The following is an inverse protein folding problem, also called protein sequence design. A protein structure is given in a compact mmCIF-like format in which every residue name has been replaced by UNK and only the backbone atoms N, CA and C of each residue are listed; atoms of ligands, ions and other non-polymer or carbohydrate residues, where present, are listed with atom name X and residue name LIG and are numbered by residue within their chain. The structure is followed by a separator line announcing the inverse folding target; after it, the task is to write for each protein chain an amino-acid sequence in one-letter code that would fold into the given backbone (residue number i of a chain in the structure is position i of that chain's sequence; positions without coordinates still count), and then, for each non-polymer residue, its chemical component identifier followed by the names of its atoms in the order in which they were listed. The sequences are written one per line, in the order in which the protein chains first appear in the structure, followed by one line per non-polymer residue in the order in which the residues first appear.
data_IF_593010064954
#
_entry.id   IF_593010064954
#
_cell.length_a   1.000
_cell.length_b   1.000
_cell.length_c   1.000
_cell.angle_alpha   90.00
_cell.angle_beta   90.00
_cell.angle_gamma   90.00
#
_symmetry.space_group_name_H-M   'P 1'
#
loop_
_entity.id
_entity.type
_entity.pdbx_description
1 polymer ?
#
# COMPACT_ATOMS: atom_id res chain seq x y z
N UNK A 1 -58.53 -23.97 -2.39
CA UNK A 1 -58.10 -22.42 -2.81
C UNK A 1 -56.78 -22.16 -2.01
N UNK A 2 -55.81 -22.39 -1.80
CA UNK A 2 -54.94 -21.36 -0.81
C UNK A 2 -54.10 -20.60 -1.96
N UNK A 3 -53.61 -19.41 -1.49
CA UNK A 3 -53.09 -18.36 -2.29
C UNK A 3 -51.68 -18.82 -1.67
N UNK A 4 -50.50 -18.87 -2.61
CA UNK A 4 -49.21 -18.71 -2.16
C UNK A 4 -48.68 -17.28 -2.74
N UNK A 5 -47.82 -16.74 -1.44
CA UNK A 5 -47.94 -15.66 -1.39
C UNK A 5 -46.18 -16.28 -1.56
N UNK A 6 -45.72 -14.81 -2.92
CA UNK A 6 -44.82 -15.15 -3.44
C UNK A 6 -43.77 -13.70 -2.77
N UNK A 7 -43.11 -13.90 -1.28
CA UNK A 7 -42.33 -13.01 -1.06
C UNK A 7 -41.24 -12.74 -1.76
N UNK A 8 -41.29 -11.27 -2.48
CA UNK A 8 -39.98 -10.62 -3.43
C UNK A 8 -38.64 -10.09 -2.16
N UNK A 9 -37.46 -10.80 -2.68
CA UNK A 9 -36.54 -10.31 -1.27
C UNK A 9 -36.41 -8.68 -2.29
N UNK A 10 -35.71 -8.02 -1.48
CA UNK A 10 -35.39 -6.69 -1.76
C UNK A 10 -34.15 -7.06 -2.68
N UNK A 11 -33.56 -6.36 -3.48
CA UNK A 11 -32.96 -6.18 -4.87
C UNK A 11 -31.47 -5.61 -4.12
N UNK A 12 -30.71 -5.28 -3.85
CA UNK A 12 -29.80 -4.78 -3.06
C UNK A 12 -29.44 -3.42 -4.09
N UNK A 13 -29.55 -2.27 -4.03
CA UNK A 13 -29.23 -1.47 -4.62
C UNK A 13 -28.12 -1.22 -4.87
N UNK A 14 -27.00 -1.32 -5.98
CA UNK A 14 -25.77 -0.76 -5.76
C UNK A 14 -25.85 0.37 -5.31
N UNK A 15 -24.92 0.66 -4.45
CA UNK A 15 -24.97 2.12 -4.45
C UNK A 15 -23.98 2.93 -5.78
N UNK A 16 -24.55 4.39 -5.33
CA UNK A 16 -23.50 5.26 -6.69
C UNK A 16 -21.95 5.05 -6.58
N UNK A 17 -21.15 4.49 -7.31
CA UNK A 17 -20.05 4.81 -7.36
C UNK A 17 -20.00 6.85 -7.68
N UNK A 18 -19.51 7.15 -6.23
CA UNK A 18 -19.13 8.33 -6.06
C UNK A 18 -17.47 8.36 -7.01
N UNK A 19 -17.48 8.89 -7.73
CA UNK A 19 -16.48 9.53 -8.55
C UNK A 19 -15.67 10.54 -7.92
N UNK A 20 -14.65 9.98 -7.07
CA UNK A 20 -13.77 11.44 -6.83
C UNK A 20 -13.18 12.13 -7.97
N UNK A 21 -13.35 13.05 -7.42
CA UNK A 21 -12.34 14.01 -8.62
C UNK A 21 -10.67 13.67 -9.03
N UNK A 22 -10.79 13.65 -10.06
CA UNK A 22 -9.23 13.09 -10.38
C UNK A 22 -8.04 13.97 -9.72
N UNK A 23 -7.72 13.32 -8.48
CA UNK A 23 -6.56 14.12 -7.84
C UNK A 23 -5.20 14.60 -8.43
N UNK A 24 -4.58 15.39 -8.70
CA UNK A 24 -3.98 16.32 -9.26
C UNK A 24 -2.63 15.04 -9.33
N UNK A 25 -1.78 15.06 -10.14
CA UNK A 25 -0.54 14.24 -10.64
C UNK A 25 0.09 14.81 -9.76
N UNK A 26 1.05 14.27 -9.32
CA UNK A 26 2.51 14.67 -8.88
C UNK A 26 3.23 15.12 -9.98
N UNK A 27 4.11 16.20 -9.81
CA UNK A 27 5.41 17.02 -10.96
C UNK A 27 5.97 15.52 -11.34
N UNK A 28 6.27 15.13 -9.99
CA UNK A 28 7.57 13.30 -10.01
C UNK A 28 7.08 12.68 -11.08
N UNK A 29 6.00 12.10 -10.90
CA UNK A 29 5.22 11.17 -11.67
C UNK A 29 5.13 11.85 -13.24
N UNK A 30 4.77 12.79 -13.44
CA UNK A 30 4.56 13.52 -14.54
C UNK A 30 5.99 13.82 -15.24
N UNK A 31 6.75 14.05 -15.00
CA UNK A 31 8.14 13.75 -15.37
C UNK A 31 8.41 13.27 -15.77
N UNK A 32 8.42 11.67 -15.05
CA UNK A 32 8.84 10.38 -15.39
C UNK A 32 8.19 9.82 -16.35
N UNK A 33 6.88 9.87 -16.57
CA UNK A 33 6.31 9.75 -17.89
C UNK A 33 6.57 10.52 -19.07
N UNK A 34 6.79 11.92 -18.73
CA UNK A 34 7.13 12.76 -19.57
C UNK A 34 8.80 12.31 -20.36
N UNK A 35 9.85 12.36 -19.35
CA UNK A 35 10.69 11.67 -19.90
C UNK A 35 11.23 10.17 -20.67
N UNK A 36 9.82 9.55 -20.81
CA UNK A 36 10.02 7.87 -21.68
C UNK A 36 10.64 6.81 -20.55
N UNK A 37 10.85 7.53 -18.84
CA UNK A 37 10.85 6.23 -18.00
C UNK A 37 10.29 4.80 -18.06
N UNK A 38 11.47 4.10 -18.21
CA UNK A 38 10.96 2.34 -18.58
C UNK A 38 10.61 1.84 -17.24
N UNK A 39 9.56 1.46 -16.68
CA UNK A 39 9.13 0.85 -15.55
C UNK A 39 10.22 -0.77 -15.23
N UNK A 40 9.82 -0.89 -14.23
CA UNK A 40 9.98 -2.38 -14.15
C UNK A 40 9.04 -3.17 -13.66
N UNK A 41 9.02 -3.84 -14.85
CA UNK A 41 7.52 -5.08 -14.92
C UNK A 41 7.65 -6.07 -13.94
N UNK A 42 9.10 -6.55 -13.59
CA UNK A 42 9.41 -7.82 -12.64
C UNK A 42 9.75 -6.92 -10.99
N UNK A 43 9.61 -5.84 -10.76
CA UNK A 43 9.58 -4.98 -9.79
C UNK A 43 7.80 -4.77 -9.49
N UNK A 44 6.81 -4.86 -10.45
CA UNK A 44 5.71 -4.58 -10.08
C UNK A 44 5.70 -3.12 -10.27
N UNK A 45 6.63 -2.60 -10.63
CA UNK A 45 6.63 -0.67 -10.34
C UNK A 45 5.70 -0.50 -11.03
N UNK A 46 4.19 0.49 -9.90
CA UNK A 46 3.34 1.39 -10.25
C UNK A 46 3.69 2.32 -9.60
N UNK A 47 3.88 3.79 -9.96
CA UNK A 47 4.05 4.95 -8.72
C UNK A 47 2.48 5.35 -8.29
N UNK A 48 2.26 5.88 -7.33
CA UNK A 48 1.28 6.82 -7.13
C UNK A 48 1.19 7.89 -7.55
N UNK A 49 -0.12 8.39 -8.19
CA UNK A 49 -0.08 9.53 -9.28
C UNK A 49 -0.25 10.82 -8.14
N UNK A 50 -1.09 10.58 -6.65
CA UNK A 50 -1.77 11.72 -6.08
C UNK A 50 -1.05 11.82 -4.94
N UNK A 51 -0.38 12.74 -4.37
CA UNK A 51 -0.54 13.34 -2.78
C UNK A 51 -2.27 13.03 -2.34
N UNK A 52 -3.43 12.98 -2.53
CA UNK A 52 -4.31 13.27 -1.87
C UNK A 52 -4.37 11.86 -1.84
N UNK A 53 -4.27 10.65 -2.18
CA UNK A 53 -4.31 9.81 -2.81
C UNK A 53 -3.45 8.90 -1.30
N UNK A 54 -2.15 9.22 -1.40
CA UNK A 54 -1.68 9.21 -0.32
C UNK A 54 -1.89 9.30 0.92
N UNK A 55 -2.38 10.47 1.42
CA UNK A 55 -2.74 11.29 2.22
C UNK A 55 -4.47 10.06 3.05
N UNK A 56 -5.49 9.71 1.82
CA UNK A 56 -6.44 8.68 2.09
C UNK A 56 -5.67 7.59 2.55
N UNK A 57 -5.40 7.06 2.17
CA UNK A 57 -4.31 5.41 2.53
C UNK A 57 -3.70 5.84 4.39
N UNK A 58 -2.75 6.97 4.13
CA UNK A 58 -2.24 7.22 5.24
C UNK A 58 -3.81 7.16 7.00
N UNK A 59 -5.11 8.31 6.03
CA UNK A 59 -5.91 8.11 7.30
C UNK A 59 -6.39 6.69 7.54
N UNK A 60 -6.70 5.97 6.30
CA UNK A 60 -7.17 4.91 6.51
C UNK A 60 -5.89 3.06 7.46
N UNK A 61 -5.11 4.15 7.69
CA UNK A 61 -4.02 3.13 8.50
C UNK A 61 -4.19 3.27 10.28
N UNK A 62 -5.46 4.44 10.75
CA UNK A 62 -5.49 4.68 12.03
C UNK A 62 -4.58 4.84 12.67
N UNK A 63 -3.72 5.37 12.60
CA UNK A 63 -1.89 6.03 13.00
C UNK A 63 -2.57 6.95 13.86
N UNK A 64 -1.49 6.43 15.20
CA UNK A 64 -1.73 7.46 16.62
C UNK A 64 -0.39 8.04 16.35
N UNK A 65 -0.36 9.22 17.39
CA UNK A 65 0.90 10.19 17.17
C UNK A 65 2.05 9.46 17.91
N UNK A 66 3.11 9.54 17.48
CA UNK A 66 4.48 8.61 17.62
C UNK A 66 4.31 7.12 17.08
N UNK A 67 2.93 6.41 16.38
CA UNK A 67 3.98 5.28 15.73
C UNK A 67 3.95 5.57 14.42
N UNK A 68 5.78 4.66 14.52
CA UNK A 68 5.86 4.62 13.03
C UNK A 68 5.42 3.63 12.51
N UNK A 69 5.95 3.74 11.20
CA UNK A 69 5.78 3.40 10.05
C UNK A 69 7.25 2.40 8.77
N UNK A 70 6.54 1.49 8.53
CA UNK A 70 7.76 0.58 7.21
C UNK A 70 7.02 0.91 6.41
N UNK A 71 7.80 1.54 5.02
CA UNK A 71 6.86 1.39 3.82
C UNK A 71 7.86 0.59 3.19
N UNK A 72 7.31 -1.14 2.14
CA UNK A 72 7.92 -1.62 0.95
C UNK A 72 7.95 -1.05 0.17
N UNK A 73 8.95 -0.70 -1.10
CA UNK A 73 8.68 -0.62 -2.31
C UNK A 73 7.83 1.35 -2.19
N UNK A 74 9.14 2.02 -1.44
CA UNK A 74 8.68 3.41 -1.48
C UNK A 74 8.43 4.04 -2.78
N UNK A 75 9.30 3.65 -3.83
CA UNK A 75 9.32 4.12 -5.29
C UNK A 75 9.80 5.30 -5.23
N UNK A 76 9.07 6.64 -5.83
CA UNK A 76 9.22 8.11 -5.36
C UNK A 76 9.35 8.85 -4.69
N UNK A 77 8.59 8.01 -3.00
CA UNK A 77 8.57 8.51 -1.94
C UNK A 77 7.16 9.74 -1.63
N UNK A 78 6.77 8.97 -2.60
CA UNK A 78 4.84 9.86 -2.86
C UNK A 78 4.13 9.59 -1.51
N UNK A 79 3.95 8.24 -1.25
CA UNK A 79 3.40 7.86 0.34
C UNK A 79 4.14 7.94 1.51
N UNK A 80 5.91 7.69 1.14
CA UNK A 80 6.63 8.11 2.42
C UNK A 80 6.31 9.37 2.69
N UNK A 81 6.41 10.40 1.66
CA UNK A 81 6.50 12.06 2.54
C UNK A 81 5.10 12.34 3.06
N UNK A 82 3.85 11.52 2.41
CA UNK A 82 2.58 11.75 2.63
C UNK A 82 2.83 11.37 4.76
N UNK A 83 3.55 10.46 4.90
CA UNK A 83 3.90 9.46 6.26
C UNK A 83 4.43 10.84 6.99
N UNK A 84 5.54 10.96 6.88
CA UNK A 84 6.36 12.23 7.11
C UNK A 84 5.64 13.48 7.95
N UNK A 85 5.29 13.82 6.46
CA UNK A 85 4.49 15.48 6.61
C UNK A 85 3.62 15.23 7.87
N UNK A 86 2.97 14.25 8.02
CA UNK A 86 1.93 14.12 8.93
C UNK A 86 2.36 13.85 10.20
N UNK A 87 3.41 13.81 10.68
CA UNK A 87 4.36 13.51 11.76
C UNK A 87 5.03 12.53 11.94
N UNK A 88 4.92 11.49 11.31
CA UNK A 88 5.51 9.79 11.60
C UNK A 88 6.63 9.83 11.03
N UNK A 89 7.47 9.07 12.59
CA UNK A 89 9.06 8.17 11.55
C UNK A 89 8.40 7.29 10.33
N UNK A 90 9.06 7.50 9.52
CA UNK A 90 8.88 5.95 8.50
C UNK A 90 10.33 6.03 7.84
N UNK A 91 10.14 4.52 7.79
CA UNK A 91 11.13 3.68 6.96
C UNK A 91 10.98 3.62 5.81
N UNK A 92 11.09 4.14 5.15
CA UNK A 92 10.84 3.90 3.86
C UNK A 92 11.91 2.93 2.32
N UNK A 93 11.72 1.65 2.35
CA UNK A 93 12.48 0.58 1.61
C UNK A 93 12.50 0.55 0.41
N UNK A 94 13.48 0.89 -0.36
CA UNK A 94 13.41 0.72 -2.04
C UNK A 94 14.05 -0.11 -2.59
N UNK A 95 14.04 -1.12 -3.54
CA UNK A 95 15.31 -1.94 -4.11
C UNK A 95 15.70 -1.69 -5.38
N UNK A 96 15.20 -0.30 -6.01
CA UNK A 96 15.40 -0.21 -7.23
C UNK A 96 16.67 1.27 -7.23
N UNK A 97 17.76 0.90 -7.38
CA UNK A 97 18.33 2.37 -7.02
C UNK A 97 18.27 3.64 -8.17
N UNK A 98 17.84 3.13 -9.12
CA UNK A 98 16.82 4.16 -10.16
C UNK A 98 15.94 5.19 -9.45
N UNK A 99 15.67 4.77 -8.56
CA UNK A 99 14.68 5.49 -7.51
C UNK A 99 14.95 6.52 -6.41
N UNK A 100 16.62 6.34 -6.24
CA UNK A 100 16.93 6.81 -5.12
C UNK A 100 17.55 7.93 -4.92
N UNK A 101 17.28 8.56 -5.70
CA UNK A 101 17.41 10.19 -5.58
C UNK A 101 16.18 11.10 -5.68
N UNK A 102 15.08 10.34 -6.42
CA UNK A 102 13.68 11.34 -6.59
C UNK A 102 13.21 10.88 -4.38
N UNK A 103 13.36 9.67 -4.10
CA UNK A 103 12.92 8.86 -3.13
C UNK A 103 14.09 10.25 -2.14
N UNK A 104 14.93 9.62 -2.22
CA UNK A 104 15.98 11.13 -1.19
C UNK A 104 15.29 12.21 -1.06
N UNK A 105 15.49 13.05 -1.80
CA UNK A 105 14.69 14.60 -2.63
C UNK A 105 13.77 14.30 -1.71
N UNK A 106 12.58 13.74 -2.20
CA UNK A 106 10.93 13.46 -1.00
C UNK A 106 11.53 13.83 0.04
N UNK A 107 12.30 12.98 0.54
CA UNK A 107 12.30 12.25 1.94
C UNK A 107 12.97 13.77 2.95
N UNK A 108 13.87 14.43 1.98
CA UNK A 108 15.42 15.43 2.99
C UNK A 108 14.60 16.22 3.69
N UNK A 109 13.36 17.21 3.13
CA UNK A 109 12.38 17.89 4.08
C UNK A 109 12.16 17.61 5.34
N UNK A 110 12.31 16.55 5.63
CA UNK A 110 11.71 15.19 7.37
C UNK A 110 12.95 15.30 8.01
N UNK A 111 14.01 15.70 7.44
CA UNK A 111 15.43 15.07 8.32
C UNK A 111 15.10 13.09 8.95
N UNK A 112 15.68 13.60 10.07
CA UNK A 112 15.56 12.57 10.37
C UNK A 112 14.33 11.43 10.68
N UNK A 113 13.21 12.30 10.81
CA UNK A 113 12.12 11.75 10.83
C UNK A 113 11.81 10.71 9.31
N UNK A 114 12.29 10.64 8.43
CA UNK A 114 12.23 9.95 7.07
C UNK A 114 13.75 9.33 6.78
N UNK A 115 13.62 8.20 6.62
CA UNK A 115 14.53 7.18 6.40
C UNK A 115 14.44 6.12 5.34
N UNK A 116 15.19 6.98 4.20
CA UNK A 116 15.15 5.90 3.02
C UNK A 116 16.50 4.69 3.20
N UNK A 117 15.65 3.83 3.06
CA UNK A 117 16.70 2.63 2.87
C UNK A 117 16.79 1.67 1.89
N UNK A 118 17.88 1.90 0.56
CA UNK A 118 18.35 1.57 -0.44
C UNK A 118 18.29 0.23 -0.54
N UNK A 119 17.17 -1.00 -0.26
CA UNK A 119 17.71 -2.26 -0.33
C UNK A 119 16.86 -3.29 -0.67
N UNK A 120 16.95 -4.55 -0.85
CA UNK A 120 15.84 -5.47 -0.56
C UNK A 120 15.24 -5.88 0.47
N UNK A 121 14.09 -5.44 0.72
CA UNK A 121 13.53 -5.65 2.25
C UNK A 121 13.70 -6.82 3.18
N UNK A 122 14.42 -7.75 2.19
CA UNK A 122 15.03 -9.37 2.66
C UNK A 122 16.21 -9.65 3.13
N UNK A 123 17.06 -8.11 3.10
CA UNK A 123 18.59 -7.71 3.75
C UNK A 123 18.27 -6.89 4.63
N UNK A 124 17.16 -6.38 5.23
CA UNK A 124 16.93 -5.67 5.59
C UNK A 124 16.75 -6.13 7.68
N UNK A 125 17.51 -5.96 8.15
CA UNK A 125 17.51 -6.51 9.43
C UNK A 125 16.13 -5.55 10.28
N UNK A 126 14.90 -6.27 10.03
CA UNK A 126 13.75 -5.01 10.68
C UNK A 126 13.71 -5.43 12.28
N UNK A 127 14.14 -6.14 12.82
CA UNK A 127 14.31 -6.25 14.61
C UNK A 127 15.75 -5.27 14.85
N UNK A 128 16.39 -4.79 14.14
CA UNK A 128 17.23 -3.84 14.76
C UNK A 128 17.09 -2.51 13.91
N UNK A 129 16.37 -2.26 13.03
CA UNK A 129 15.77 -0.83 12.47
C UNK A 129 14.58 -0.53 12.99
N UNK A 130 14.03 -1.11 13.05
CA UNK A 130 12.30 -0.80 13.26
C UNK A 130 11.79 -0.45 14.93
N UNK A 131 11.00 0.44 15.15
CA UNK A 131 10.94 0.21 16.79
C UNK A 131 9.55 -0.68 16.90
N UNK A 132 9.46 -0.93 18.43
CA UNK A 132 8.22 -1.80 18.63
C UNK A 132 6.83 -1.32 17.99
N UNK A 133 5.78 -1.42 17.78
CA UNK A 133 4.57 -1.17 17.47
C UNK A 133 4.77 -0.42 15.47
N UNK A 134 5.34 -0.98 15.10
CA UNK A 134 6.14 0.12 13.92
C UNK A 134 4.78 -0.71 12.94
N UNK A 135 4.01 0.34 12.14
CA UNK A 135 2.61 -0.17 11.51
C UNK A 135 3.22 -0.21 9.75
N UNK A 136 2.87 -1.62 9.26
CA UNK A 136 3.00 -1.79 7.91
C UNK A 136 2.26 -0.62 6.78
N UNK A 137 2.55 -0.05 5.99
CA UNK A 137 1.66 0.77 5.02
C UNK A 137 2.38 0.83 3.29
N UNK A 138 2.01 0.41 2.29
CA UNK A 138 2.70 -0.20 1.44
C UNK A 138 1.83 -0.46 0.30
N UNK A 139 2.01 -0.04 -0.93
CA UNK A 139 1.75 -0.25 -2.14
C UNK A 139 2.58 -1.10 -2.63
N UNK A 140 2.01 -2.44 -2.68
CA UNK A 140 2.79 -3.75 -2.91
C UNK A 140 2.79 -3.79 -4.70
N UNK A 141 3.76 -4.60 -4.51
CA UNK A 141 3.65 -4.75 -6.45
C UNK A 141 2.39 -5.34 -7.17
N UNK A 142 1.85 -5.09 -8.37
CA UNK A 142 0.38 -5.56 -8.52
C UNK A 142 0.48 -7.36 -9.29
N UNK A 143 1.66 -7.88 -8.89
CA UNK A 143 1.61 -9.23 -8.77
C UNK A 143 1.74 -10.07 -7.56
N UNK A 144 1.00 -11.31 -7.49
CA UNK A 144 0.54 -11.84 -6.24
C UNK A 144 1.29 -12.15 -5.79
N UNK A 145 2.46 -12.86 -6.57
CA UNK A 145 3.62 -13.73 -5.59
C UNK A 145 4.00 -12.77 -5.29
N UNK A 146 4.86 -11.47 -5.83
CA UNK A 146 5.83 -11.08 -5.13
C UNK A 146 5.28 -9.82 -3.97
N UNK A 147 4.13 -9.45 -3.86
CA UNK A 147 3.29 -8.81 -2.84
C UNK A 147 2.83 -9.60 -1.62
N UNK A 148 2.63 -11.35 -2.01
CA UNK A 148 2.12 -11.87 -0.62
C UNK A 148 3.55 -12.23 -0.39
N UNK A 149 5.23 -12.27 -1.19
CA UNK A 149 6.29 -12.79 -0.28
C UNK A 149 6.95 -11.61 0.44
N UNK A 150 6.63 -10.74 0.16
CA UNK A 150 6.65 -9.18 0.69
C UNK A 150 6.38 -9.56 2.27
N UNK A 151 4.88 -9.19 1.90
CA UNK A 151 3.98 -9.14 2.93
C UNK A 151 4.38 -10.26 4.17
N UNK A 152 4.66 -11.55 3.78
CA UNK A 152 5.06 -12.34 4.42
C UNK A 152 6.15 -12.50 4.85
N UNK A 153 7.34 -12.17 4.28
CA UNK A 153 8.54 -11.82 5.08
C UNK A 153 8.78 -10.44 6.03
N UNK A 154 8.17 -9.68 5.78
CA UNK A 154 7.77 -8.50 6.88
C UNK A 154 7.26 -9.21 8.19
N UNK A 155 6.17 -9.37 8.23
CA UNK A 155 5.46 -9.84 9.24
C UNK A 155 5.93 -11.21 10.04
N UNK A 156 6.93 -12.21 8.79
CA UNK A 156 7.50 -13.10 9.62
C UNK A 156 8.76 -13.05 10.27
N UNK A 157 9.91 -11.64 9.94
CA UNK A 157 11.24 -11.46 10.07
C UNK A 157 10.74 -10.72 11.41
N UNK A 158 9.93 -10.27 11.87
CA UNK A 158 9.78 -9.28 12.73
C UNK A 158 8.59 -8.85 13.94
N UNK A 159 8.78 -9.78 15.02
CA UNK A 159 7.70 -8.90 15.54
C UNK A 159 7.28 -7.67 15.99
N UNK A 160 8.14 -6.50 15.87
CA UNK A 160 7.37 -5.71 15.78
C UNK A 160 6.79 -4.95 15.05
N UNK A 161 6.13 -5.49 13.58
CA UNK A 161 5.42 -5.33 12.93
C UNK A 161 4.29 -5.70 13.33
N UNK A 162 2.97 -5.44 13.86
CA UNK A 162 1.83 -6.69 14.03
C UNK A 162 0.45 -5.90 13.38
N UNK A 163 0.46 -5.17 12.83
CA UNK A 163 -0.45 -4.86 12.24
C UNK A 163 0.33 -3.80 10.84
N UNK A 164 -0.84 -3.40 9.67
CA UNK A 164 -0.59 -2.49 8.74
C UNK A 164 -1.86 -2.29 7.93
N UNK A 165 -1.24 -1.85 6.61
CA UNK A 165 -2.62 -1.33 5.55
C UNK A 165 -1.86 -1.48 4.38
N UNK A 166 -2.26 -2.42 3.27
CA UNK A 166 -1.53 -2.88 1.92
C UNK A 166 -2.66 -2.19 0.53
N UNK A 167 -2.08 -1.85 -0.36
CA UNK A 167 -2.90 -1.96 -1.80
C UNK A 167 -2.62 -3.21 -2.64
N UNK A 168 -3.08 -4.01 -3.12
CA UNK A 168 -2.97 -5.06 -3.37
C UNK A 168 -3.81 -5.88 -4.80
N UNK A 169 -3.66 -6.75 -5.82
CA UNK A 169 -4.45 -6.95 -6.68
C UNK A 169 -5.73 -7.52 -6.41
N UNK A 170 -6.78 -7.07 -6.53
CA UNK A 170 -8.17 -7.63 -6.49
C UNK A 170 -8.32 -9.20 -6.74
N UNK A 171 -7.16 -9.86 -7.34
CA UNK A 171 -7.41 -11.69 -7.62
C UNK A 171 -7.37 -11.90 -6.26
N UNK A 172 -6.68 -11.29 -5.38
CA UNK A 172 -6.26 -12.21 -4.15
C UNK A 172 -7.23 -12.64 -3.06
N UNK A 173 -8.84 -11.32 -3.65
CA UNK A 173 -9.53 -11.81 -2.63
C UNK A 173 -10.15 -13.13 -1.58
N UNK A 174 -10.27 -14.24 -3.28
CA UNK A 174 -11.01 -15.34 -3.19
C UNK A 174 -10.28 -16.54 -1.75
N UNK A 175 -8.54 -15.72 -1.98
CA UNK A 175 -7.67 -15.95 -0.98
C UNK A 175 -7.95 -15.50 0.65
N UNK A 176 -8.60 -14.10 0.65
CA UNK A 176 -8.81 -13.38 2.10
C UNK A 176 -10.20 -14.18 2.67
N UNK A 177 -10.61 -14.96 2.43
CA UNK A 177 -12.07 -15.41 2.36
C UNK A 177 -11.79 -16.50 3.68
N UNK A 178 -10.48 -17.26 3.82
CA UNK A 178 -10.32 -18.31 5.00
C UNK A 178 -9.47 -18.06 5.97
N UNK A 179 -9.80 -16.75 6.26
CA UNK A 179 -9.35 -16.32 7.90
C UNK A 179 -7.55 -16.31 8.21
N UNK A 180 -6.72 -17.23 7.66
CA UNK A 180 -5.29 -17.43 7.69
C UNK A 180 -4.68 -17.34 6.36
N UNK A 181 -3.95 -16.18 6.40
CA UNK A 181 -3.32 -15.74 4.61
C UNK A 181 -2.99 -16.51 4.67
N UNK A 182 -2.53 -18.00 3.95
CA UNK A 182 -1.69 -18.72 3.34
C UNK A 182 -0.60 -19.72 4.55
N UNK A 183 -0.73 -20.00 5.85
CA UNK A 183 -0.49 -20.31 6.96
C UNK A 183 0.14 -18.93 7.63
N UNK A 184 0.21 -17.91 7.26
CA UNK A 184 1.53 -17.17 7.51
C UNK A 184 0.83 -16.59 9.19
N UNK A 185 0.13 -16.62 9.59
CA UNK A 185 -0.44 -16.44 10.95
C UNK A 185 -1.50 -15.03 10.57
N UNK A 186 -1.69 -14.63 9.11
CA UNK A 186 -2.20 -13.11 8.94
C UNK A 186 -3.35 -12.97 8.47
N UNK A 187 -4.46 -11.90 9.06
CA UNK A 187 -5.74 -11.76 8.59
C UNK A 187 -5.43 -10.25 8.08
N UNK A 188 -6.15 -10.51 6.50
CA UNK A 188 -6.43 -9.88 5.94
C UNK A 188 -8.60 -9.15 5.75
N UNK A 189 -8.47 -8.08 5.84
CA UNK A 189 -9.90 -7.59 5.76
C UNK A 189 -9.51 -6.37 4.80
N UNK A 190 -10.68 -6.09 3.42
CA UNK A 190 -10.71 -5.18 2.89
C UNK A 190 -11.72 -3.76 3.43
N UNK A 191 -10.50 -3.24 3.21
CA UNK A 191 -11.15 -1.26 4.13
C UNK A 191 -11.32 -0.66 3.32
N UNK A 192 -11.08 -0.47 2.00
CA UNK A 192 -11.51 0.36 0.86
C UNK A 192 -11.18 0.19 -0.56
N UNK A 193 -11.54 0.43 -1.57
CA UNK A 193 -11.47 0.26 -3.09
C UNK A 193 -10.29 1.64 -3.61
N UNK A 194 -9.40 0.96 -4.70
CA UNK A 194 -8.56 2.35 -5.20
C UNK A 194 -8.55 2.07 -7.08
N UNK A 195 -8.45 3.33 -6.87
CA UNK A 195 -8.89 3.25 -8.55
C UNK A 195 -7.31 2.54 -9.51
N UNK A 196 -7.30 1.95 -10.14
CA UNK A 196 -6.59 1.76 -11.26
C UNK A 196 -5.74 2.89 -11.59
N UNK A 197 -6.58 3.94 -12.02
CA UNK A 197 -6.17 5.47 -12.28
C UNK A 197 -5.12 5.99 -12.02
N UNK A 198 -5.18 5.46 -10.16
CA UNK A 198 -4.30 6.85 -9.44
C UNK A 198 -2.97 5.94 -9.57
N UNK A 199 -2.43 5.45 -10.27
CA UNK A 199 -1.65 4.67 -10.31
C UNK A 199 -0.57 5.02 -12.23
N UNK A 200 0.76 5.18 -12.05
CA UNK A 200 1.23 5.04 -13.33
C UNK A 200 2.39 4.23 -13.49
N UNK A 201 2.65 3.65 -14.44
CA UNK A 201 1.88 3.01 -15.39
C UNK A 201 0.20 2.89 -14.67
N UNK A 202 -0.85 3.14 -14.95
CA UNK A 202 -1.67 2.64 -14.86
C UNK A 202 -2.01 0.81 -14.23
N UNK A 203 -2.69 0.29 -13.86
CA UNK A 203 -2.79 -1.42 -12.80
C UNK A 203 -3.46 -1.95 -14.13
N UNK A 204 -2.78 -2.92 -14.42
CA UNK A 204 -3.73 -4.13 -15.43
C UNK A 204 -4.96 -4.68 -15.06
N UNK A 205 -4.79 -4.74 -13.71
CA UNK A 205 -5.84 -5.42 -12.71
C UNK A 205 -6.55 -4.95 -11.46
N UNK A 206 -7.79 -5.12 -10.92
CA UNK A 206 -8.35 -4.08 -10.11
C UNK A 206 -7.67 -3.92 -8.71
N UNK A 207 -7.57 -3.20 -7.87
CA UNK A 207 -6.97 -3.09 -6.70
C UNK A 207 -7.96 -2.86 -5.89
N UNK A 208 -7.44 -3.37 -4.29
CA UNK A 208 -7.78 -3.22 -3.38
C UNK A 208 -6.63 -2.59 -2.29
N UNK A 209 -7.74 -1.96 -1.02
CA UNK A 209 -7.03 -1.46 0.18
C UNK A 209 -7.47 -2.85 1.18
N UNK A 210 -6.43 -3.17 1.85
CA UNK A 210 -6.64 -4.19 2.99
C UNK A 210 -5.96 -3.91 3.77
N UNK A 211 -6.34 -3.93 5.05
CA UNK A 211 -5.93 -3.84 6.53
C UNK A 211 -5.55 -5.72 6.67
N UNK A 212 -3.96 -5.48 7.35
CA UNK A 212 -3.61 -6.55 7.58
C UNK A 212 -2.97 -6.60 9.35
N UNK A 213 -3.52 -7.64 9.77
CA UNK A 213 -2.99 -8.17 11.56
C UNK A 213 -2.67 -9.60 11.82
N UNK A 214 -1.88 -9.66 12.58
CA UNK A 214 -1.63 -10.95 13.19
C UNK A 214 -2.56 -11.79 13.52
N UNK A 215 -2.60 -12.77 13.57
CA UNK A 215 -3.56 -13.75 14.11
C UNK A 215 -3.53 -14.19 15.67
#
# INVERSE_FOLDING_TARGET
MTASVRTRSPELAAAPSTATPQAAESAVVADLRDSRFQTRTDLGQHFLRSPAVAARLLDLTGLRPGDAVLEVGAGLGTLSAAVARAGHPIWAVEKDPRMAEALCAALEPYGDRARPLLSDVRAVDLDRELPVGTVFLSILPFDWSLAFGIAAHVFGSSVKVARGLAVLPAATADHTAAGDWFGAGLRLEEVDGISRHDFWPQAAVPLRVVSITRC
#
